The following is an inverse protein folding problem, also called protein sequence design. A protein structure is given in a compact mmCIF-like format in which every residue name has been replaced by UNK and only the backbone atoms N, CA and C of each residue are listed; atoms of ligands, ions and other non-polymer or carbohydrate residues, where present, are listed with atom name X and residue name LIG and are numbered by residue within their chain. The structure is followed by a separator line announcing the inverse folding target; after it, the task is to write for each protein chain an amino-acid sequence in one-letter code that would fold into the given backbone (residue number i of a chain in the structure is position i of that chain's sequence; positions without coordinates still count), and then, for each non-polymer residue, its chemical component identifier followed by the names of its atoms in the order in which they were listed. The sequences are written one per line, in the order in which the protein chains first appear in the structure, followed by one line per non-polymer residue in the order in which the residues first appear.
data_IF_640786346569
#
_entry.id   IF_640786346569
#
_cell.length_a   1.000
_cell.length_b   1.000
_cell.length_c   1.000
_cell.angle_alpha   90.00
_cell.angle_beta   90.00
_cell.angle_gamma   90.00
#
_symmetry.space_group_name_H-M   'P 1'
#
loop_
_entity.id
_entity.type
_entity.pdbx_description
1 polymer ?
#
# COMPACT_ATOMS: atom_id res chain seq x y z
N UNK A 1 -0.47 24.47 20.75
CA UNK A 1 -0.81 23.73 20.78
C UNK A 1 -0.47 21.98 20.03
N UNK A 2 -0.54 20.80 20.70
CA UNK A 2 -0.07 19.47 19.64
C UNK A 2 -1.60 19.67 18.39
N UNK A 3 -1.04 18.93 16.98
CA UNK A 3 -1.98 18.92 16.17
C UNK A 3 -2.12 17.26 15.49
N UNK A 4 -2.89 16.96 15.30
CA UNK A 4 -2.66 15.35 14.06
C UNK A 4 -3.29 16.40 12.81
N UNK A 5 -2.69 15.78 11.37
CA UNK A 5 -2.94 16.37 10.29
C UNK A 5 -2.69 14.75 9.34
N UNK A 6 -3.91 14.02 9.03
CA UNK A 6 -4.38 13.64 7.70
C UNK A 6 -4.25 14.03 6.08
N UNK A 7 -3.07 13.82 5.71
CA UNK A 7 -3.71 14.80 4.31
C UNK A 7 -3.77 13.27 3.73
N UNK A 8 -5.24 12.99 2.62
CA UNK A 8 -5.28 11.85 1.72
C UNK A 8 -5.26 12.20 0.47
N UNK A 9 -4.19 12.13 -0.08
CA UNK A 9 -3.60 12.85 -1.80
C UNK A 9 -4.01 12.04 -2.60
N UNK A 10 -5.28 12.42 -3.35
CA UNK A 10 -5.85 11.82 -4.53
C UNK A 10 -4.78 11.53 -5.48
N UNK A 11 -3.89 12.30 -5.94
CA UNK A 11 -3.10 12.33 -6.67
C UNK A 11 -2.03 10.82 -6.78
N UNK A 12 -1.69 10.56 -8.03
CA UNK A 12 -1.62 8.58 -8.34
C UNK A 12 -2.69 8.06 -8.85
N UNK A 13 -3.66 8.22 -8.27
CA UNK A 13 -5.18 7.66 -8.89
C UNK A 13 -5.30 8.27 -10.40
N UNK A 14 -6.02 7.50 -11.28
CA UNK A 14 -6.55 8.06 -12.54
C UNK A 14 -7.97 9.09 -11.96
N UNK A 15 -8.35 9.49 -13.24
CA UNK A 15 -7.95 9.77 -14.24
C UNK A 15 -6.83 10.41 -14.93
N UNK A 16 -5.38 10.26 -15.43
CA UNK A 16 -4.34 10.62 -15.37
C UNK A 16 -4.64 12.07 -16.36
N UNK A 17 -5.09 11.91 -17.25
CA UNK A 17 -5.36 13.04 -18.36
C UNK A 17 -5.82 14.26 -17.87
N UNK A 18 -6.95 14.48 -16.44
CA UNK A 18 -7.07 15.75 -15.71
C UNK A 18 -5.87 16.27 -15.20
N UNK A 19 -5.06 15.91 -15.46
CA UNK A 19 -3.15 16.70 -15.11
C UNK A 19 -3.00 17.42 -16.76
N UNK A 20 -3.55 16.77 -17.17
CA UNK A 20 -3.14 17.33 -18.71
C UNK A 20 -3.76 18.74 -19.17
N UNK A 21 -5.44 18.47 -18.57
CA UNK A 21 -6.23 19.09 -19.24
C UNK A 21 -6.60 20.40 -18.41
N UNK A 22 -5.39 21.00 -17.57
CA UNK A 22 -5.74 22.39 -17.06
C UNK A 22 -6.10 22.43 -15.24
N UNK A 23 -5.69 23.83 -15.35
CA UNK A 23 -5.58 23.69 -13.77
C UNK A 23 -7.35 24.01 -12.58
N UNK A 24 -8.05 23.20 -12.85
CA UNK A 24 -9.38 23.46 -12.81
C UNK A 24 -9.11 22.38 -11.23
N UNK A 25 -9.09 23.05 -10.17
CA UNK A 25 -9.13 22.10 -8.71
C UNK A 25 -10.36 21.85 -7.68
N UNK A 26 -10.12 21.11 -7.14
CA UNK A 26 -11.57 21.05 -6.43
C UNK A 26 -11.11 21.50 -4.95
N UNK A 27 -11.97 21.92 -4.24
CA UNK A 27 -12.07 22.29 -2.87
C UNK A 27 -12.42 21.48 -2.04
N UNK A 28 -12.12 21.28 -0.52
CA UNK A 28 -12.98 20.34 0.73
C UNK A 28 -14.30 20.25 0.55
N UNK A 29 -14.63 21.42 0.10
CA UNK A 29 -16.87 22.05 -0.07
C UNK A 29 -17.00 21.28 -1.32
N UNK A 30 -16.15 21.07 -2.15
CA UNK A 30 -16.26 20.31 -3.55
C UNK A 30 -16.52 21.64 -4.96
N UNK A 31 -16.08 22.91 -4.83
CA UNK A 31 -16.08 23.71 -5.88
C UNK A 31 -14.81 23.50 -6.18
N UNK A 32 -15.05 23.52 -7.64
CA UNK A 32 -14.28 23.84 -8.73
C UNK A 32 -13.40 25.43 -8.71
N UNK A 33 -12.42 25.66 -8.37
CA UNK A 33 -11.35 26.51 -8.43
C UNK A 33 -10.61 26.56 -9.60
N UNK A 34 -9.61 27.88 -10.12
CA UNK A 34 -9.38 27.80 -11.05
C UNK A 34 -6.85 28.28 -10.73
N UNK A 35 -7.16 28.22 -9.75
CA UNK A 35 -6.11 28.71 -8.99
C UNK A 35 -6.10 27.95 -7.49
N UNK A 36 -4.64 27.89 -7.08
CA UNK A 36 -4.47 27.17 -5.67
C UNK A 36 -3.12 27.99 -4.98
N UNK A 37 -4.14 28.57 -3.67
CA UNK A 37 -3.06 30.15 -2.95
C UNK A 37 -1.90 29.27 -2.58
N UNK A 38 -1.94 27.68 -2.58
CA UNK A 38 -0.41 26.53 -1.95
C UNK A 38 0.49 27.90 -3.61
N UNK A 39 0.08 27.51 -4.17
CA UNK A 39 0.63 27.85 -5.39
C UNK A 39 1.07 29.08 -6.06
N UNK A 40 0.34 30.17 -5.92
CA UNK A 40 0.41 31.24 -5.92
C UNK A 40 1.18 31.92 -4.47
N UNK A 41 1.24 31.63 -3.59
CA UNK A 41 2.32 32.10 -2.75
C UNK A 41 3.92 31.06 -2.42
N UNK A 42 3.78 30.66 -3.49
CA UNK A 42 4.65 29.73 -4.21
C UNK A 42 5.50 28.26 -3.33
N UNK A 43 4.76 28.33 -2.62
CA UNK A 43 4.81 26.45 -1.97
C UNK A 43 5.10 25.34 -2.99
N UNK A 44 4.10 25.36 -3.86
CA UNK A 44 4.43 24.22 -4.51
C UNK A 44 4.34 24.78 -6.31
N UNK A 45 4.96 23.95 -7.45
CA UNK A 45 4.73 24.38 -8.81
C UNK A 45 3.30 24.45 -9.36
N UNK A 46 2.87 25.43 -10.30
CA UNK A 46 2.18 24.89 -11.13
C UNK A 46 2.21 23.50 -11.79
N UNK A 47 0.69 23.37 -12.00
CA UNK A 47 0.74 22.05 -12.40
C UNK A 47 1.01 21.85 -13.98
N UNK A 48 1.23 23.14 -15.06
CA UNK A 48 2.04 23.69 -16.15
C UNK A 48 3.42 23.40 -16.03
N UNK A 49 4.15 24.11 -15.14
CA UNK A 49 5.34 23.73 -14.44
C UNK A 49 5.96 22.17 -14.37
N UNK A 50 4.85 21.42 -13.94
CA UNK A 50 5.39 20.10 -13.20
C UNK A 50 5.29 19.29 -15.04
N UNK A 51 4.36 19.69 -15.74
CA UNK A 51 4.24 18.95 -17.13
C UNK A 51 5.40 19.50 -17.80
N UNK A 52 5.78 20.86 -17.60
CA UNK A 52 6.77 20.95 -18.57
C UNK A 52 8.18 20.87 -18.14
N UNK A 53 8.66 20.35 -16.79
CA UNK A 53 9.91 20.13 -16.57
C UNK A 53 9.78 18.39 -16.34
N UNK A 54 9.00 17.59 -16.22
CA UNK A 54 8.52 16.28 -16.65
C UNK A 54 8.47 16.05 -17.61
N UNK A 55 7.97 16.62 -19.10
CA UNK A 55 8.22 16.07 -19.89
C UNK A 55 6.87 15.18 -20.34
N UNK A 56 6.46 14.30 -20.80
CA UNK A 56 5.15 13.54 -21.31
C UNK A 56 5.23 11.95 -20.56
N UNK A 57 4.69 12.53 -19.66
CA UNK A 57 4.77 10.98 -18.56
C UNK A 57 3.73 11.31 -17.49
N UNK A 58 2.45 10.44 -17.48
CA UNK A 58 1.40 10.96 -16.61
C UNK A 58 1.80 10.76 -15.51
N UNK A 59 2.26 9.49 -15.50
CA UNK A 59 2.60 8.76 -13.99
C UNK A 59 3.83 9.65 -13.59
N UNK A 60 5.06 9.89 -13.98
CA UNK A 60 6.02 11.10 -13.67
C UNK A 60 5.59 12.30 -13.15
N UNK A 61 4.49 12.91 -13.72
CA UNK A 61 4.08 14.25 -13.51
C UNK A 61 2.80 14.22 -12.17
N UNK A 62 2.55 13.09 -12.21
CA UNK A 62 1.26 13.00 -11.16
C UNK A 62 2.46 12.61 -9.74
N UNK A 63 3.51 11.60 -9.41
CA UNK A 63 4.09 11.54 -8.87
C UNK A 63 5.11 12.84 -7.95
N UNK A 64 5.31 13.70 -8.99
CA UNK A 64 6.23 15.14 -8.97
C UNK A 64 5.15 15.99 -8.44
N UNK A 65 4.01 16.03 -8.45
CA UNK A 65 2.77 16.59 -7.93
C UNK A 65 2.98 16.73 -6.61
N UNK A 66 2.63 15.24 -5.95
CA UNK A 66 3.00 14.82 -4.82
C UNK A 66 3.82 14.78 -3.62
N UNK A 67 5.01 15.04 -4.58
CA UNK A 67 6.01 15.19 -3.61
C UNK A 67 6.24 16.57 -3.74
N UNK A 68 5.80 17.60 -4.95
CA UNK A 68 5.75 18.92 -4.30
C UNK A 68 4.82 18.95 -3.23
N UNK A 69 3.46 18.40 -2.79
CA UNK A 69 2.40 18.88 -1.67
C UNK A 69 3.20 18.40 -0.35
N UNK A 70 3.75 17.24 -0.95
CA UNK A 70 5.14 16.83 1.01
C UNK A 70 5.87 17.66 0.56
N UNK A 71 6.53 18.45 -0.07
CA UNK A 71 7.69 19.46 -0.33
C UNK A 71 7.13 20.88 0.64
N UNK A 72 5.64 21.09 0.24
CA UNK A 72 4.91 21.88 0.71
C UNK A 72 5.11 21.68 2.08
N UNK A 73 4.23 21.00 2.53
CA UNK A 73 3.98 20.31 4.41
C UNK A 73 5.53 20.72 5.13
N UNK A 74 6.36 20.16 4.48
CA UNK A 74 8.06 20.13 4.84
C UNK A 74 8.54 21.52 5.21
N UNK A 75 8.03 22.48 4.18
CA UNK A 75 8.51 24.00 4.18
C UNK A 75 7.82 24.32 5.33
N UNK A 76 6.63 23.96 5.08
CA UNK A 76 5.33 25.08 6.16
C UNK A 76 5.86 24.77 7.34
N UNK A 77 6.43 23.67 8.17
CA UNK A 77 6.63 23.26 9.56
C UNK A 77 8.19 23.79 9.65
N UNK A 78 9.05 24.02 8.49
CA UNK A 78 9.93 24.87 9.00
C UNK A 78 9.94 26.25 8.99
N UNK A 79 9.24 26.96 8.16
CA UNK A 79 8.77 28.34 8.64
C UNK A 79 7.98 28.88 10.06
N UNK A 80 7.52 27.93 10.18
CA UNK A 80 6.32 27.52 11.90
C UNK A 80 7.35 27.54 13.09
N UNK A 81 8.68 26.66 12.43
CA UNK A 81 9.33 26.08 13.50
C UNK A 81 9.09 24.94 14.40
N UNK A 82 8.52 24.09 13.62
CA UNK A 82 7.19 22.82 14.20
C UNK A 82 8.25 21.79 13.56
N UNK A 83 9.22 21.90 12.64
CA UNK A 83 9.85 21.10 11.82
C UNK A 83 10.68 19.76 12.83
N UNK A 84 11.28 20.28 14.01
CA UNK A 84 11.81 19.69 14.92
C UNK A 84 10.80 18.69 16.14
N UNK A 85 9.87 19.07 15.87
CA UNK A 85 8.92 18.56 16.98
C UNK A 85 7.45 17.83 16.52
N UNK A 86 7.69 17.76 15.16
CA UNK A 86 6.33 16.98 14.02
C UNK A 86 7.04 15.73 13.62
N UNK A 87 6.63 14.36 14.01
CA UNK A 87 6.34 13.30 13.11
C UNK A 87 5.36 13.50 12.20
N UNK A 88 6.54 13.15 10.84
CA UNK A 88 6.25 12.88 9.10
C UNK A 88 5.83 11.87 8.58
N UNK A 89 4.79 10.97 8.61
CA UNK A 89 4.92 10.04 7.91
C UNK A 89 4.25 9.78 6.85
N UNK A 90 4.88 9.64 5.62
CA UNK A 90 4.56 8.89 4.41
C UNK A 90 3.94 8.10 3.47
N UNK A 91 3.03 7.28 3.57
CA UNK A 91 2.90 5.83 3.15
C UNK A 91 1.72 6.12 2.08
N UNK A 92 1.91 5.19 0.88
CA UNK A 92 0.78 4.70 0.32
C UNK A 92 -0.21 3.63 0.59
N UNK A 93 -1.71 3.58 0.37
CA UNK A 93 -2.68 2.49 0.64
C UNK A 93 -2.50 1.49 0.65
N UNK A 94 -1.79 1.47 -1.05
CA UNK A 94 -1.32 -0.19 -1.31
C UNK A 94 -0.37 -0.18 -2.22
N UNK A 95 0.59 -1.48 -2.28
CA UNK A 95 1.35 -1.09 -3.31
C UNK A 95 1.41 -1.29 -5.04
N UNK A 96 2.24 -1.16 -5.47
CA UNK A 96 2.12 -0.73 -6.66
C UNK A 96 1.47 -2.29 -8.04
N UNK A 97 0.73 -2.12 -8.09
CA UNK A 97 0.06 -2.95 -9.45
C UNK A 97 -0.68 -4.06 -9.00
N UNK A 98 -0.64 -4.64 -7.37
CA UNK A 98 -1.40 -5.91 -6.94
C UNK A 98 -2.85 -5.45 -5.93
N UNK A 99 -3.31 -4.24 -6.07
CA UNK A 99 -4.47 -3.78 -5.37
C UNK A 99 -5.42 -5.17 -5.54
N UNK A 100 -5.87 -5.28 -4.04
CA UNK A 100 -7.03 -6.01 -3.81
C UNK A 100 -6.51 -7.70 -4.08
N UNK A 101 -4.65 -7.70 -3.12
CA UNK A 101 -4.49 -9.11 -3.18
C UNK A 101 -3.18 -9.24 -2.25
N UNK A 102 -2.81 -10.03 -1.37
CA UNK A 102 -2.25 -10.43 -0.32
C UNK A 102 -0.49 -10.62 -1.51
N UNK A 103 -0.45 -10.54 -2.51
CA UNK A 103 1.00 -10.59 -3.14
C UNK A 103 1.69 -9.42 -2.75
N UNK A 104 3.03 -9.18 -2.36
CA UNK A 104 3.80 -8.13 -2.46
C UNK A 104 3.62 -6.88 -3.21
N UNK A 105 3.34 -6.91 -4.48
CA UNK A 105 2.78 -5.85 -5.32
C UNK A 105 2.05 -5.29 -5.01
N UNK A 106 1.04 -6.08 -3.80
CA UNK A 106 -0.44 -5.21 -3.15
C UNK A 106 -0.24 -4.76 -2.10
N UNK A 107 0.38 -5.47 -1.01
CA UNK A 107 0.93 -5.74 0.51
C UNK A 107 2.21 -4.95 0.51
N UNK A 108 3.19 -4.59 -0.16
CA UNK A 108 4.18 -3.80 0.23
C UNK A 108 4.08 -2.48 -0.25
N UNK A 109 3.69 -1.37 0.58
CA UNK A 109 3.87 -0.29 0.65
C UNK A 109 4.78 0.53 0.48
N UNK A 110 4.95 2.01 -0.03
CA UNK A 110 5.69 2.77 0.32
C UNK A 110 5.84 3.19 2.01
N UNK A 111 6.79 3.21 2.39
CA UNK A 111 6.98 3.86 3.81
C UNK A 111 7.69 4.70 4.36
N UNK A 112 7.66 6.05 5.13
CA UNK A 112 9.00 7.02 4.72
C UNK A 112 8.18 7.64 6.20
N UNK A 113 9.40 7.54 6.92
CA UNK A 113 9.32 8.41 8.37
C UNK A 113 10.39 9.35 8.56
N UNK A 114 9.99 10.91 8.95
CA UNK A 114 10.69 11.87 9.71
C UNK A 114 10.28 12.36 10.65
N UNK A 115 11.37 12.39 11.59
CA UNK A 115 11.35 13.30 13.18
C UNK A 115 12.55 13.57 13.71
N UNK A 116 13.18 14.34 13.20
CA UNK A 116 14.82 14.87 13.66
C UNK A 116 14.85 14.80 15.11
N UNK A 117 16.12 14.30 15.61
CA UNK A 117 16.25 13.66 16.98
C UNK A 117 15.72 12.49 18.11
N UNK A 118 14.96 11.85 17.09
CA UNK A 118 14.16 10.57 17.54
C UNK A 118 14.82 9.40 16.16
N UNK A 119 14.36 9.63 14.75
CA UNK A 119 14.68 8.67 14.06
C UNK A 119 16.12 9.54 13.26
N UNK A 120 17.03 8.43 13.39
CA UNK A 120 18.49 8.75 12.60
C UNK A 120 17.91 9.17 11.29
N UNK A 121 19.05 10.17 10.58
CA UNK A 121 18.84 10.32 9.23
C UNK A 121 19.61 9.23 8.54
N UNK A 122 19.19 9.48 7.23
CA UNK A 122 19.62 8.21 6.24
C UNK A 122 19.63 6.83 6.91
N UNK A 123 18.84 6.53 7.69
CA UNK A 123 18.73 4.86 7.83
C UNK A 123 17.56 4.30 6.87
N UNK A 124 17.54 2.74 7.15
CA UNK A 124 16.11 2.03 6.60
C UNK A 124 16.25 0.86 7.48
N UNK A 125 15.07 0.56 7.87
CA UNK A 125 15.22 -0.57 8.78
C UNK A 125 14.06 -1.70 7.64
N UNK A 126 14.65 -2.94 8.30
CA UNK A 126 13.93 -4.69 7.59
C UNK A 126 12.86 -4.72 8.26
N UNK A 127 12.67 -4.10 9.44
CA UNK A 127 12.01 -4.35 10.47
C UNK A 127 10.38 -5.00 9.56
N UNK A 128 9.73 -6.05 10.04
CA UNK A 128 8.00 -6.38 9.36
C UNK A 128 7.55 -5.51 10.17
N UNK A 129 6.72 -4.05 9.87
CA UNK A 129 5.97 -3.32 10.09
C UNK A 129 4.37 -3.29 9.31
N UNK A 130 3.25 -2.81 9.94
CA UNK A 130 1.84 -2.98 9.35
C UNK A 130 1.02 -1.84 9.42
N UNK A 131 0.26 -1.78 8.76
CA UNK A 131 -0.67 -0.30 8.90
C UNK A 131 -1.45 -0.19 9.97
N UNK A 132 -2.12 -1.18 11.21
CA UNK A 132 -2.23 -1.53 12.14
C UNK A 132 -1.68 -1.41 13.48
N UNK A 133 0.02 -0.95 12.85
CA UNK A 133 0.75 -0.43 13.84
C UNK A 133 0.63 1.24 14.49
N UNK A 134 0.27 1.65 13.70
CA UNK A 134 -0.03 3.37 13.25
C UNK A 134 -0.30 3.84 14.51
N UNK A 135 -1.72 2.96 14.64
CA UNK A 135 -2.55 3.53 16.15
C UNK A 135 -1.73 3.69 17.42
N UNK A 136 -1.42 2.34 17.50
CA UNK A 136 -0.41 1.59 18.86
C UNK A 136 1.00 2.74 18.73
N UNK A 137 1.09 3.56 17.40
CA UNK A 137 2.81 4.39 17.19
C UNK A 137 1.73 5.37 17.94
N UNK A 138 0.61 6.04 17.57
CA UNK A 138 0.35 7.27 17.45
C UNK A 138 -0.02 7.46 19.32
N UNK A 139 -0.73 6.36 19.61
CA UNK A 139 -0.90 6.78 20.91
C UNK A 139 0.21 6.57 21.88
N UNK A 140 1.58 5.88 21.71
CA UNK A 140 2.54 5.96 22.03
C UNK A 140 3.35 7.28 21.89
N UNK A 141 3.27 7.77 20.88
CA UNK A 141 3.62 9.08 20.74
C UNK A 141 3.06 10.46 21.61
N UNK A 142 1.99 10.23 21.47
CA UNK A 142 1.16 11.16 22.19
C UNK A 142 0.76 10.67 23.79
N UNK A 143 1.72 9.60 23.84
CA UNK A 143 1.57 9.70 25.51
C UNK A 143 0.55 9.22 25.93
N UNK A 144 -0.51 8.71 25.00
CA UNK A 144 -2.26 8.38 25.39
C UNK A 144 -2.24 6.84 26.04
N UNK A 145 -3.29 6.82 26.80
CA UNK A 145 -3.89 5.74 27.30
C UNK A 145 -4.36 5.11 26.67
N UNK A 146 -4.43 3.45 26.62
CA UNK A 146 -5.45 2.59 25.40
C UNK A 146 -7.36 3.15 26.07
N UNK A 147 -7.94 2.99 25.34
CA UNK A 147 -9.14 2.99 25.47
C UNK A 147 -9.87 1.96 26.03
N UNK A 148 -10.41 2.04 27.36
CA UNK A 148 -10.77 1.14 28.05
C UNK A 148 -11.95 -0.27 27.13
N UNK A 149 -11.58 -1.27 27.17
CA UNK A 149 -12.23 -2.40 26.40
C UNK A 149 -11.54 -2.38 24.78
N UNK A 150 -10.53 -1.44 24.55
CA UNK A 150 -10.01 -1.30 23.18
C UNK A 150 -8.81 -2.46 23.19
N UNK A 151 -9.15 -3.19 22.19
CA UNK A 151 -7.96 -4.13 22.39
C UNK A 151 -7.29 -3.92 20.86
N UNK A 152 -5.84 -3.68 21.07
CA UNK A 152 -4.84 -3.37 19.58
C UNK A 152 -4.51 -4.42 19.16
N UNK A 153 -4.49 -4.36 17.79
CA UNK A 153 -3.51 -5.42 17.13
C UNK A 153 -1.77 -5.24 16.39
N UNK A 154 -2.05 -3.58 16.92
CA UNK A 154 -1.20 -3.04 16.46
C UNK A 154 -0.18 -2.90 17.45
N UNK A 155 1.35 -2.92 17.21
CA UNK A 155 2.59 -2.81 18.14
C UNK A 155 3.28 -1.40 17.53
N UNK A 156 3.59 -0.46 19.03
CA UNK A 156 4.08 0.69 18.65
C UNK A 156 5.96 0.63 17.79
N UNK A 157 5.61 0.81 16.89
CA UNK A 157 7.14 1.42 15.96
C UNK A 157 8.18 1.99 16.59
N UNK A 158 7.66 2.87 17.34
CA UNK A 158 8.46 4.02 18.26
C UNK A 158 9.73 3.71 18.98
N UNK A 159 10.24 2.24 19.27
CA UNK A 159 11.29 1.55 19.98
C UNK A 159 12.39 1.06 18.60
N UNK A 160 11.72 0.90 17.44
CA UNK A 160 12.21 0.64 16.45
C UNK A 160 13.05 2.21 15.60
N UNK A 161 11.84 2.82 15.91
CA UNK A 161 12.56 4.06 15.53
C UNK A 161 14.00 5.09 16.53
N UNK A 162 13.60 4.90 17.78
CA UNK A 162 14.62 5.43 18.67
C UNK A 162 15.77 4.53 18.82
N UNK A 163 16.29 3.35 17.78
CA UNK A 163 17.01 2.00 17.61
C UNK A 163 17.10 1.23 18.98
N UNK A 164 16.25 1.35 19.70
CA UNK A 164 15.94 0.55 21.18
C UNK A 164 15.45 -0.79 20.75
N UNK A 165 15.21 -1.25 19.17
CA UNK A 165 14.91 -2.80 18.76
C UNK A 165 15.29 -2.32 17.30
N UNK A 166 15.22 -3.74 17.11
CA UNK A 166 15.57 -4.04 15.56
C UNK A 166 14.36 -4.41 14.69
N UNK A 167 13.34 -5.33 15.67
CA UNK A 167 11.82 -5.57 15.23
C UNK A 167 10.92 -6.12 16.32
N UNK A 168 10.15 -5.50 16.16
CA UNK A 168 8.75 -6.39 17.20
C UNK A 168 7.94 -7.37 16.92
N UNK A 169 7.83 -7.61 15.48
CA UNK A 169 7.18 -8.83 14.80
C UNK A 169 8.06 -10.00 14.25
N UNK A 170 7.74 -10.82 14.12
CA UNK A 170 8.23 -11.92 13.63
C UNK A 170 7.91 -12.27 12.01
N UNK A 171 6.15 -12.18 11.95
CA UNK A 171 5.08 -12.36 10.81
C UNK A 171 4.17 -11.24 10.64
N UNK A 172 3.72 -11.18 9.70
CA UNK A 172 2.94 -10.10 9.34
C UNK A 172 1.22 -10.90 8.54
N UNK A 173 0.25 -10.95 9.18
CA UNK A 173 -0.54 -11.69 8.75
C UNK A 173 -1.51 -10.63 7.86
N UNK A 174 -2.03 -11.13 7.03
CA UNK A 174 -3.17 -10.23 5.77
C UNK A 174 -4.22 -10.96 5.21
N UNK A 175 -5.44 -10.25 5.00
CA UNK A 175 -6.49 -10.79 4.52
C UNK A 175 -7.09 -10.41 3.65
N UNK A 176 -7.77 -11.08 2.45
CA UNK A 176 -8.54 -9.96 1.01
C UNK A 176 -9.47 -11.39 0.90
N UNK A 177 -10.88 -11.45 0.80
CA UNK A 177 -11.90 -12.21 0.41
C UNK A 177 -11.95 -13.34 1.52
N UNK A 178 -11.64 -14.20 0.08
CA UNK A 178 -11.02 -15.95 0.45
C UNK A 178 -9.60 -16.19 0.28
N UNK A 179 -8.43 -15.15 0.35
CA UNK A 179 -7.20 -15.21 0.61
C UNK A 179 -6.68 -14.57 2.08
N UNK A 180 -5.60 -15.35 2.59
CA UNK A 180 -5.16 -15.14 3.16
C UNK A 180 -3.36 -15.31 3.17
N UNK A 181 -2.92 -14.56 3.91
CA UNK A 181 -1.18 -14.61 4.02
C UNK A 181 -0.27 -14.27 5.15
N UNK A 182 0.57 -14.75 5.33
CA UNK A 182 1.40 -14.70 6.61
C UNK A 182 2.85 -14.51 5.84
N UNK A 183 3.58 -13.38 6.03
CA UNK A 183 4.73 -12.91 5.71
C UNK A 183 5.99 -13.06 6.65
N UNK A 184 6.89 -13.52 7.09
CA UNK A 184 8.01 -13.20 7.25
C UNK A 184 8.95 -12.52 6.71
N UNK A 185 9.86 -12.36 7.26
CA UNK A 185 10.97 -11.75 6.55
C UNK A 185 11.83 -12.36 5.59
N UNK A 186 11.25 -13.65 5.19
CA UNK A 186 11.77 -14.69 3.88
C UNK A 186 11.00 -15.10 3.69
N UNK A 187 10.19 -15.40 3.82
CA UNK A 187 9.09 -16.83 3.09
C UNK A 187 7.69 -16.02 3.68
N UNK A 188 7.26 -16.09 2.71
CA UNK A 188 5.52 -15.90 2.54
C UNK A 188 4.63 -16.96 1.92
N UNK A 189 3.63 -16.96 3.17
CA UNK A 189 2.84 -18.54 2.54
C UNK A 189 1.06 -17.87 2.00
N UNK A 190 1.11 -18.34 1.59
CA UNK A 190 -0.91 -17.88 0.82
C UNK A 190 -1.70 -19.21 0.91
N UNK A 191 -2.84 -19.12 1.73
CA UNK A 191 -3.86 -19.82 1.58
C UNK A 191 -5.10 -19.22 1.06
N UNK A 192 -5.31 -19.86 -0.40
CA UNK A 192 -5.98 -19.42 -1.08
C UNK A 192 -7.48 -20.19 -1.31
N UNK A 193 -8.89 -20.12 -0.58
CA UNK A 193 -10.07 -20.65 -0.47
C UNK A 193 -11.08 -20.14 -1.03
N UNK A 194 -10.87 -19.83 -2.79
CA UNK A 194 -12.16 -19.65 -3.10
C UNK A 194 -12.93 -20.60 -2.89
N UNK A 195 -14.17 -20.25 -3.37
CA UNK A 195 -15.21 -21.33 -3.80
C UNK A 195 -15.04 -21.84 -4.69
N UNK A 196 -15.35 -23.22 -5.06
CA UNK A 196 -15.26 -24.31 -6.36
C UNK A 196 -15.81 -23.43 -7.37
N UNK A 197 -16.89 -22.92 -7.63
CA UNK A 197 -17.58 -22.29 -8.94
C UNK A 197 -16.70 -21.59 -9.50
N UNK A 198 -16.05 -20.65 -8.42
CA UNK A 198 -14.62 -19.28 -8.65
C UNK A 198 -13.82 -19.82 -9.32
N UNK A 199 -13.48 -21.21 -8.54
CA UNK A 199 -12.11 -22.22 -9.45
C UNK A 199 -11.99 -22.69 -11.07
N UNK A 200 -13.64 -22.75 -10.98
CA UNK A 200 -13.96 -23.51 -12.13
C UNK A 200 -14.28 -22.38 -13.13
N UNK A 201 -14.36 -21.20 -12.97
CA UNK A 201 -14.62 -20.55 -14.11
C UNK A 201 -13.36 -19.63 -14.48
N UNK A 202 -12.27 -19.42 -13.39
CA UNK A 202 -10.69 -18.94 -13.86
C UNK A 202 -10.32 -20.39 -14.98
N UNK A 203 -10.34 -21.65 -14.20
CA UNK A 203 -10.27 -22.68 -15.08
C UNK A 203 -10.54 -22.61 -16.73
N UNK A 204 -11.45 -22.39 -16.36
CA UNK A 204 -12.33 -21.99 -17.73
C UNK A 204 -11.76 -21.35 -18.84
N UNK A 205 -11.69 -19.89 -18.56
CA UNK A 205 -11.11 -18.90 -18.52
C UNK A 205 -10.00 -18.98 -19.27
N UNK A 206 -8.48 -19.24 -18.91
CA UNK A 206 -7.29 -20.09 -18.84
C UNK A 206 -7.34 -20.88 -20.27
N UNK A 207 -8.27 -21.83 -20.57
CA UNK A 207 -8.56 -22.70 -21.79
C UNK A 207 -9.42 -21.91 -22.84
N UNK A 208 -10.07 -20.55 -22.55
CA UNK A 208 -10.96 -19.95 -23.91
C UNK A 208 -10.46 -18.29 -22.96
N UNK A 209 -9.75 -17.91 -23.53
CA UNK A 209 -9.77 -16.15 -23.06
C UNK A 209 -10.64 -15.42 -23.73
N UNK A 210 -11.73 -15.86 -24.39
CA UNK A 210 -12.51 -15.10 -25.37
C UNK A 210 -13.86 -15.37 -24.51
N UNK A 211 -13.91 -16.05 -23.34
CA UNK A 211 -14.95 -16.55 -22.50
C UNK A 211 -15.31 -15.64 -21.38
N UNK A 212 -16.74 -15.03 -21.76
CA UNK A 212 -16.85 -14.50 -20.45
C UNK A 212 -17.96 -15.25 -19.79
N UNK A 213 -17.87 -14.75 -17.92
CA UNK A 213 -18.65 -15.49 -17.14
C UNK A 213 -20.31 -14.96 -17.48
N UNK A 214 -21.40 -15.71 -17.15
CA UNK A 214 -22.94 -15.33 -17.70
C UNK A 214 -22.50 -14.21 -16.72
N UNK A 215 -23.68 -13.10 -17.15
CA UNK A 215 -24.10 -11.76 -16.07
C UNK A 215 -25.34 -12.35 -15.23
N UNK A 216 -26.04 -13.26 -15.35
CA UNK A 216 -26.87 -13.88 -14.25
C UNK A 216 -26.23 -15.19 -13.27
N UNK A 217 -25.78 -14.87 -12.25
CA UNK A 217 -25.04 -15.90 -11.40
C UNK A 217 -24.90 -15.14 -10.20
N UNK A 218 -24.32 -16.16 -8.94
CA UNK A 218 -24.02 -15.70 -8.09
C UNK A 218 -22.84 -14.77 -7.73
N UNK A 219 -22.26 -14.21 -8.83
CA UNK A 219 -21.56 -12.93 -8.89
C UNK A 219 -22.05 -11.85 -8.33
N UNK A 220 -22.08 -11.66 -7.21
CA UNK A 220 -22.13 -9.94 -7.02
C UNK A 220 -21.45 -9.00 -7.71
N UNK A 221 -21.86 -7.91 -7.70
CA UNK A 221 -20.80 -7.08 -8.25
C UNK A 221 -19.33 -6.47 -7.76
N UNK A 222 -19.40 -7.00 -6.62
CA UNK A 222 -17.89 -6.93 -5.27
C UNK A 222 -17.63 -8.42 -6.08
N UNK A 223 -17.91 -9.47 -6.28
CA UNK A 223 -17.18 -10.49 -6.49
C UNK A 223 -16.88 -10.38 -8.01
N UNK A 224 -17.60 -9.90 -8.97
CA UNK A 224 -17.02 -9.21 -10.45
C UNK A 224 -15.84 -8.38 -10.72
N UNK A 225 -15.86 -7.13 -9.12
CA UNK A 225 -14.48 -7.02 -9.17
C UNK A 225 -13.18 -7.88 -8.78
N UNK A 226 -13.90 -8.41 -7.93
CA UNK A 226 -12.44 -9.18 -7.39
C UNK A 226 -12.46 -10.03 -7.99
N UNK A 227 -13.24 -10.52 -9.11
CA UNK A 227 -13.05 -11.66 -10.22
C UNK A 227 -11.84 -10.97 -11.45
N UNK A 228 -11.97 -9.49 -11.96
CA UNK A 228 -11.59 -9.13 -12.33
C UNK A 228 -9.79 -8.28 -12.01
N UNK A 229 -9.73 -9.02 -10.82
CA UNK A 229 -8.95 -8.95 -10.18
C UNK A 229 -7.62 -10.04 -9.88
N UNK A 230 -8.14 -11.13 -9.52
CA UNK A 230 -7.58 -12.34 -9.71
C UNK A 230 -7.25 -13.00 -10.88
N UNK A 231 -8.18 -12.22 -12.33
CA UNK A 231 -7.98 -12.86 -12.88
C UNK A 231 -6.87 -12.58 -13.80
N UNK A 232 -6.04 -13.57 -14.55
CA UNK A 232 -5.21 -12.91 -15.16
C UNK A 232 -4.57 -11.96 -15.78
N UNK A 233 -5.96 -11.19 -16.61
CA UNK A 233 -6.06 -10.17 -17.19
C UNK A 233 -6.31 -9.10 -16.71
N UNK A 234 -6.51 -9.57 -15.27
CA UNK A 234 -6.07 -8.09 -14.32
C UNK A 234 -4.65 -7.55 -13.81
N UNK A 235 -4.65 -6.91 -12.65
CA UNK A 235 -3.15 -6.55 -11.99
C UNK A 235 -2.40 -7.66 -11.87
N UNK A 236 -2.63 -8.57 -11.59
CA UNK A 236 -2.21 -9.94 -11.20
C UNK A 236 -1.57 -10.85 -12.87
N UNK A 237 -0.92 -10.22 -13.73
CA UNK A 237 -0.67 -11.22 -14.94
C UNK A 237 0.66 -11.51 -14.13
N UNK A 238 1.08 -11.29 -13.42
CA UNK A 238 2.80 -11.67 -13.15
C UNK A 238 2.24 -13.13 -12.09
N UNK A 239 1.58 -13.85 -11.43
CA UNK A 239 1.32 -14.43 -10.48
C UNK A 239 0.37 -15.54 -11.24
N UNK A 240 1.44 -16.85 -11.62
CA UNK A 240 1.03 -17.92 -12.12
C UNK A 240 -0.19 -18.43 -10.76
N UNK A 241 0.67 -18.95 -10.36
CA UNK A 241 -0.22 -19.44 -8.86
C UNK A 241 -1.50 -19.63 -8.52
N UNK A 242 -2.60 -18.09 -9.04
CA UNK A 242 -3.72 -18.01 -8.36
C UNK A 242 -4.69 -18.64 -8.13
N UNK A 243 -4.26 -19.78 -8.76
CA UNK A 243 -5.69 -21.02 -8.83
C UNK A 243 -5.05 -22.08 -7.74
N UNK A 244 -3.65 -22.20 -6.79
CA UNK A 244 -3.45 -22.92 -6.33
C UNK A 244 -3.48 -22.55 -5.06
N UNK A 245 -3.97 -23.36 -4.33
CA UNK A 245 -4.78 -23.11 -2.58
C UNK A 245 -3.85 -22.91 -1.75
N UNK A 246 -2.56 -23.67 -2.00
CA UNK A 246 -1.53 -23.01 -0.67
C UNK A 246 -0.47 -23.00 -1.76
N UNK A 247 0.50 -21.52 -1.88
CA UNK A 247 1.32 -21.03 -2.51
C UNK A 247 2.25 -20.66 -1.59
N UNK A 248 3.49 -20.84 -1.51
CA UNK A 248 4.99 -20.76 -0.63
C UNK A 248 5.73 -19.80 -1.90
N UNK A 249 6.20 -19.27 -0.68
CA UNK A 249 7.17 -18.32 -1.97
C UNK A 249 8.26 -17.99 -0.74
N UNK A 250 9.87 -17.60 -1.34
CA UNK A 250 10.97 -17.19 -1.08
C UNK A 250 11.24 -15.64 -1.05
N UNK A 251 10.69 -14.92 -1.04
CA UNK A 251 10.82 -13.24 -1.15
C UNK A 251 12.13 -12.88 -0.87
N UNK A 252 13.53 -13.99 -0.26
CA UNK A 252 15.03 -12.93 -0.62
C UNK A 252 15.63 -13.46 -2.53
N UNK A 253 14.77 -14.32 -2.80
CA UNK A 253 14.76 -15.14 -4.15
C UNK A 253 14.09 -14.78 -5.27
N UNK A 254 12.66 -14.43 -4.91
CA UNK A 254 11.59 -14.45 -5.48
C UNK A 254 10.84 -13.13 -4.69
N UNK A 255 11.13 -11.84 -4.77
CA UNK A 255 10.16 -10.78 -4.26
C UNK A 255 9.22 -10.87 -5.29
N UNK A 256 8.88 -10.98 -6.48
CA UNK A 256 7.86 -10.59 -6.88
C UNK A 256 6.93 -11.96 -6.71
N UNK A 257 6.72 -13.32 -6.03
CA UNK A 257 6.29 -14.09 -5.95
C UNK A 257 5.54 -14.34 -7.46
N UNK A 258 6.73 -14.89 -8.14
CA UNK A 258 6.56 -15.84 -9.57
C UNK A 258 6.64 -17.51 -9.63
N UNK A 259 7.13 -17.50 -8.31
CA UNK A 259 7.70 -19.29 -8.44
C UNK A 259 6.97 -19.71 -7.57
N UNK A 260 6.02 -20.74 -7.25
CA UNK A 260 5.12 -21.22 -6.27
C UNK A 260 5.98 -22.16 -5.76
N UNK A 261 6.45 -22.32 -4.59
CA UNK A 261 7.01 -23.51 -4.15
C UNK A 261 6.79 -24.75 -3.15
N UNK A 262 5.27 -24.05 -2.88
CA UNK A 262 4.19 -25.33 -2.14
C UNK A 262 4.23 -26.94 -2.13
N UNK A 263 4.26 -26.84 -3.77
CA UNK A 263 4.39 -28.19 -4.22
C UNK A 263 5.48 -29.36 -4.28
N UNK A 264 6.75 -28.46 -4.06
CA UNK A 264 7.64 -28.95 -4.43
C UNK A 264 8.11 -29.96 -2.89
N UNK A 265 8.84 -30.95 -2.50
CA UNK A 265 8.86 -31.97 -1.73
C UNK A 265 10.02 -31.24 -0.76
N UNK A 266 11.36 -30.83 -1.62
CA UNK A 266 11.99 -30.36 -0.72
C UNK A 266 11.77 -29.00 0.21
N UNK A 267 10.60 -28.02 -0.12
CA UNK A 267 9.74 -27.21 0.42
C UNK A 267 9.06 -27.57 1.98
N UNK A 268 8.30 -28.97 2.15
CA UNK A 268 7.05 -29.51 2.40
C UNK A 268 7.28 -29.29 4.08
N UNK A 269 8.67 -28.68 4.77
CA UNK A 269 8.80 -28.93 5.92
C UNK A 269 8.19 -27.35 6.11
N UNK A 270 9.04 -26.79 5.52
CA UNK A 270 9.02 -24.98 5.43
C UNK A 270 7.60 -24.70 5.27
N UNK A 271 6.79 -25.27 4.00
CA UNK A 271 5.14 -25.05 4.12
C UNK A 271 4.41 -25.35 5.39
N UNK A 272 4.68 -26.66 6.04
CA UNK A 272 4.47 -27.22 7.73
C UNK A 272 4.31 -25.79 8.49
N UNK A 273 6.03 -25.28 8.19
CA UNK A 273 6.14 -24.01 9.25
C UNK A 273 5.37 -23.01 9.08
N UNK A 274 5.29 -22.65 7.93
CA UNK A 274 4.29 -20.97 7.44
C UNK A 274 2.80 -21.68 7.97
N UNK A 275 2.61 -22.60 7.64
CA UNK A 275 0.98 -23.10 7.93
C UNK A 275 0.71 -23.04 9.58
N UNK A 276 1.59 -23.40 10.68
CA UNK A 276 1.23 -23.26 11.80
C UNK A 276 1.09 -22.10 12.17
#
# INVERSE_FOLDING_TARGET
KPFYLWMALTQGHGPRERIEAGDIHATPEGHSVDHLEVVEKGYMPSRKEIVRQMGKGAMAQTMAWVDAGVGAVLRKLRETGRAKDTLVIYLSDQGNGGKSTNYESGTCISFMARWPGVIQPNTQSHALVDTVDMAATFMDVAKAEDLPGMNQDGQSILPIWRGEREANKTAIFTEIGYSRAVATAAWKYHAIRYPQWAIDMERRRRKDPDWLPPVKGPMSVASKQLWRKISPSGQNRANVGICDLDQLYNLKDDPNERTNLAGRPEYAAKLQEMKA
#
